data_IF_837566013106
#
_entry.id   IF_837566013106
#
_cell.length_a   1.000
_cell.length_b   1.000
_cell.length_c   1.000
_cell.angle_alpha   90.00
_cell.angle_beta   90.00
_cell.angle_gamma   90.00
#
_symmetry.space_group_name_H-M   'P 1'
#
loop_
_entity.id
_entity.type
_entity.pdbx_description
1 polymer ?
#
# COMPACT_ATOMS: atom_id res chain seq x y z
N UNK A 1 27.21 37.26 -48.74
CA UNK A 1 26.77 35.94 -49.12
C UNK A 1 27.39 34.47 -47.67
N UNK A 2 28.78 34.32 -48.09
CA UNK A 2 29.29 33.28 -47.39
C UNK A 2 29.20 32.97 -45.83
N UNK A 3 29.19 34.84 -45.39
CA UNK A 3 29.17 34.63 -43.78
C UNK A 3 28.28 34.74 -43.75
N UNK A 4 26.87 35.18 -43.82
CA UNK A 4 25.73 34.71 -43.73
C UNK A 4 25.42 33.20 -43.58
N UNK A 5 25.47 32.49 -44.69
CA UNK A 5 25.53 31.02 -44.62
C UNK A 5 25.95 30.33 -43.61
N UNK A 6 27.24 30.84 -42.66
CA UNK A 6 27.96 30.44 -41.89
C UNK A 6 27.51 30.80 -40.90
N UNK A 7 26.47 31.76 -39.95
CA UNK A 7 26.04 32.37 -39.22
C UNK A 7 24.72 31.49 -39.22
N UNK A 8 23.95 30.79 -39.69
CA UNK A 8 23.23 30.26 -40.06
C UNK A 8 22.84 29.01 -39.58
N UNK A 9 24.30 28.53 -40.20
CA UNK A 9 24.72 26.94 -39.78
C UNK A 9 25.07 26.71 -38.55
N UNK A 10 25.94 27.27 -37.96
CA UNK A 10 26.36 27.62 -36.63
C UNK A 10 24.82 27.51 -35.63
N UNK A 11 23.78 28.61 -35.73
CA UNK A 11 22.99 28.98 -35.10
C UNK A 11 22.07 27.52 -34.95
N UNK A 12 21.84 26.84 -36.50
CA UNK A 12 21.53 25.67 -36.61
C UNK A 12 22.16 24.00 -36.03
N UNK A 13 23.05 24.28 -36.25
CA UNK A 13 23.86 23.35 -35.48
C UNK A 13 23.48 23.68 -33.50
N UNK A 14 23.94 25.01 -33.05
CA UNK A 14 23.88 25.23 -31.93
C UNK A 14 22.63 24.94 -31.15
N UNK A 15 21.04 24.87 -32.04
CA UNK A 15 20.00 25.00 -31.49
C UNK A 15 19.71 23.25 -31.35
N UNK A 16 20.05 22.41 -32.88
CA UNK A 16 20.16 20.92 -32.67
C UNK A 16 20.75 20.60 -31.48
N UNK A 17 22.28 20.66 -31.28
CA UNK A 17 22.87 20.06 -29.95
C UNK A 17 22.39 20.83 -28.47
N UNK A 18 21.44 21.77 -28.53
CA UNK A 18 20.90 22.28 -27.04
C UNK A 18 19.35 21.22 -26.97
N UNK A 19 18.64 20.91 -28.53
CA UNK A 19 17.66 20.45 -28.15
C UNK A 19 17.76 18.80 -27.96
N UNK A 20 18.71 18.18 -28.65
CA UNK A 20 19.57 16.80 -28.24
C UNK A 20 19.71 17.10 -26.71
N UNK A 21 20.35 17.93 -26.06
CA UNK A 21 20.95 18.05 -24.79
C UNK A 21 19.77 18.05 -23.86
N UNK A 22 19.04 18.67 -23.99
CA UNK A 22 16.89 18.74 -23.58
C UNK A 22 16.54 17.28 -23.61
N UNK A 23 16.71 16.75 -24.35
CA UNK A 23 15.84 15.47 -24.63
C UNK A 23 16.72 14.22 -23.80
N UNK A 24 18.29 14.39 -24.03
CA UNK A 24 19.53 13.29 -23.23
C UNK A 24 18.78 13.18 -21.41
N UNK A 25 18.36 14.65 -21.38
CA UNK A 25 18.50 15.35 -19.49
C UNK A 25 17.33 14.70 -19.09
N UNK A 26 16.20 15.15 -20.74
CA UNK A 26 14.75 14.90 -20.19
C UNK A 26 14.30 13.04 -19.68
N UNK A 27 14.83 12.02 -20.58
CA UNK A 27 15.12 11.28 -20.51
C UNK A 27 16.03 10.42 -19.42
N UNK A 28 17.00 11.07 -19.03
CA UNK A 28 17.64 10.92 -17.46
C UNK A 28 16.82 10.84 -16.86
N UNK A 29 16.26 11.98 -16.30
CA UNK A 29 15.06 12.14 -15.20
C UNK A 29 13.77 11.20 -15.23
N UNK A 30 13.51 10.78 -16.45
CA UNK A 30 11.97 10.12 -16.90
C UNK A 30 13.09 8.43 -16.18
N UNK A 31 14.04 7.98 -16.41
CA UNK A 31 14.68 7.13 -16.14
C UNK A 31 15.17 6.73 -14.95
N UNK A 32 15.46 7.84 -13.93
CA UNK A 32 15.39 8.13 -12.71
C UNK A 32 13.99 8.17 -11.43
N UNK A 33 13.13 8.96 -12.08
CA UNK A 33 12.11 8.83 -11.73
C UNK A 33 11.22 7.55 -11.44
N UNK A 34 11.08 6.86 -12.65
CA UNK A 34 10.80 5.28 -12.75
C UNK A 34 11.44 4.65 -12.33
N UNK A 35 12.90 4.82 -11.61
CA UNK A 35 13.59 3.91 -10.88
C UNK A 35 13.23 3.67 -9.06
N UNK A 36 13.40 5.44 -8.89
CA UNK A 36 13.01 5.83 -7.57
C UNK A 36 11.60 5.44 -7.27
N UNK A 37 10.31 5.27 -7.85
CA UNK A 37 9.16 5.14 -7.67
C UNK A 37 8.91 3.87 -7.68
N UNK A 38 9.66 3.02 -8.28
CA UNK A 38 9.84 1.76 -8.63
C UNK A 38 10.15 0.99 -7.00
N UNK A 39 11.24 1.81 -6.85
CA UNK A 39 11.91 1.11 -5.16
C UNK A 39 11.53 1.55 -4.24
N UNK A 40 10.95 2.56 -4.36
CA UNK A 40 9.47 3.29 -3.26
C UNK A 40 8.72 2.41 -3.11
N UNK A 41 8.03 1.49 -4.33
CA UNK A 41 6.79 0.92 -4.13
C UNK A 41 7.36 -0.63 -3.60
N UNK A 42 8.16 -1.11 -3.89
CA UNK A 42 9.08 -2.37 -3.38
C UNK A 42 9.27 -2.37 -1.67
N UNK A 43 9.29 -0.78 -1.42
CA UNK A 43 9.80 -0.72 0.06
C UNK A 43 8.61 -0.83 1.10
N UNK A 44 8.03 0.19 0.30
CA UNK A 44 6.50 -0.09 1.16
C UNK A 44 5.75 -1.82 1.36
N UNK A 45 5.93 -1.70 -0.19
CA UNK A 45 5.22 -3.28 -0.36
C UNK A 45 6.14 -4.65 0.73
N UNK A 46 7.23 -4.26 1.15
CA UNK A 46 7.80 -5.14 2.00
C UNK A 46 8.01 -4.80 3.40
N UNK A 47 7.41 -3.59 3.39
CA UNK A 47 7.05 -2.85 5.53
C UNK A 47 5.50 -3.80 5.40
N UNK A 48 4.87 -3.69 4.57
CA UNK A 48 3.36 -4.17 4.56
C UNK A 48 3.65 -6.02 4.42
N UNK A 49 4.24 -6.39 3.95
CA UNK A 49 4.76 -7.78 3.92
C UNK A 49 5.30 -8.46 5.37
N UNK A 50 5.65 -7.65 5.70
CA UNK A 50 6.68 -7.70 7.23
C UNK A 50 5.75 -7.72 8.34
N UNK A 51 4.93 -6.73 8.44
CA UNK A 51 3.87 -6.52 9.40
C UNK A 51 2.83 -7.67 9.19
N UNK A 52 2.33 -8.19 7.96
CA UNK A 52 1.45 -9.27 7.64
C UNK A 52 2.02 -10.37 8.55
N UNK A 53 3.16 -10.88 7.97
CA UNK A 53 3.97 -11.95 8.28
C UNK A 53 3.66 -12.17 9.92
N UNK A 54 4.27 -10.92 10.72
CA UNK A 54 4.05 -11.24 12.11
C UNK A 54 2.69 -11.09 12.59
N UNK A 55 1.61 -10.67 12.03
CA UNK A 55 -0.03 -11.08 12.72
C UNK A 55 -0.15 -12.59 12.21
N UNK A 56 0.55 -12.98 11.21
CA UNK A 56 0.42 -14.36 10.58
C UNK A 56 0.59 -15.44 11.79
N UNK A 57 2.12 -15.49 12.07
CA UNK A 57 2.78 -15.75 13.53
C UNK A 57 1.84 -16.13 14.30
N UNK A 58 1.60 -14.95 14.61
CA UNK A 58 0.59 -14.59 16.09
C UNK A 58 -0.67 -15.41 15.93
N UNK A 59 -1.35 -15.62 14.42
CA UNK A 59 -2.57 -16.21 14.70
C UNK A 59 -2.02 -17.30 14.70
N UNK A 60 -1.67 -18.20 14.26
CA UNK A 60 -0.91 -19.36 13.96
C UNK A 60 -0.71 -19.91 15.80
N UNK A 61 0.37 -19.23 16.18
CA UNK A 61 0.41 -19.55 17.84
C UNK A 61 -0.66 -19.54 18.69
N UNK A 62 -1.80 -18.57 18.44
CA UNK A 62 -3.07 -18.83 19.21
C UNK A 62 -3.80 -20.13 18.66
N UNK A 63 -3.86 -20.25 17.17
CA UNK A 63 -4.80 -21.54 16.66
C UNK A 63 -3.83 -22.87 17.30
N UNK A 64 -2.87 -22.88 17.58
CA UNK A 64 -1.46 -24.22 18.18
C UNK A 64 -1.94 -24.32 19.85
N UNK A 65 -2.35 -23.43 20.17
CA UNK A 65 -2.43 -23.33 21.93
C UNK A 65 -3.93 -24.13 22.64
N UNK A 66 -3.49 -25.25 23.01
CA UNK A 66 -4.35 -26.16 23.89
C UNK A 66 -4.91 -25.67 24.91
N UNK A 67 -4.25 -24.50 25.55
CA UNK A 67 -4.87 -24.09 27.07
C UNK A 67 -5.60 -22.50 26.60
N UNK A 68 -5.83 -21.75 25.41
CA UNK A 68 -6.42 -21.11 24.93
C UNK A 68 -8.06 -21.00 25.01
N UNK A 69 -8.49 -20.51 25.56
CA UNK A 69 -10.45 -20.38 25.93
C UNK A 69 -10.59 -19.38 25.29
N UNK A 70 -11.30 -19.96 23.64
CA UNK A 70 -11.82 -18.85 23.33
C UNK A 70 -12.94 -18.14 23.30
N UNK A 71 -13.68 -18.84 24.56
CA UNK A 71 -14.88 -18.15 25.11
C UNK A 71 -14.74 -16.84 26.25
N UNK A 72 -13.38 -16.94 26.63
CA UNK A 72 -12.84 -15.66 27.82
C UNK A 72 -12.35 -14.45 27.43
N UNK A 73 -13.13 -13.61 27.50
CA UNK A 73 -12.09 -12.26 26.66
C UNK A 73 -10.95 -12.15 28.22
N UNK A 74 -10.85 -12.55 28.94
CA UNK A 74 -9.83 -12.32 29.78
C UNK A 74 -8.36 -13.25 29.28
N UNK A 75 -8.67 -14.43 29.02
CA UNK A 75 -7.67 -15.12 28.05
C UNK A 75 -7.24 -14.51 26.85
N UNK A 76 -8.09 -14.38 25.80
CA UNK A 76 -7.64 -13.39 24.55
C UNK A 76 -6.92 -12.30 25.40
N UNK A 77 -7.08 -11.66 26.38
CA UNK A 77 -6.82 -10.17 26.33
C UNK A 77 -5.26 -10.63 27.34
N UNK A 78 -4.71 -11.68 27.94
CA UNK A 78 -3.65 -12.22 27.90
C UNK A 78 -2.82 -12.42 27.03
N UNK A 79 -2.96 -13.15 25.85
CA UNK A 79 -2.83 -12.94 24.70
C UNK A 79 -2.29 -12.35 23.67
N UNK A 80 -3.24 -11.09 23.32
CA UNK A 80 -3.28 -9.46 22.62
C UNK A 80 -2.05 -8.93 23.62
N UNK A 81 -2.08 -9.19 24.25
CA UNK A 81 -0.60 -8.39 25.26
C UNK A 81 0.60 -9.47 25.12
N UNK A 82 0.59 -10.30 25.13
CA UNK A 82 1.70 -10.94 24.97
C UNK A 82 2.37 -11.17 23.67
N UNK A 83 1.35 -11.33 22.88
CA UNK A 83 1.94 -11.35 21.28
C UNK A 83 1.85 -9.95 20.53
N UNK A 84 1.86 -8.51 20.96
CA UNK A 84 1.85 -7.23 21.30
C UNK A 84 0.67 -7.29 19.59
N UNK A 85 -0.51 -7.47 19.95
CA UNK A 85 -1.22 -8.07 19.04
C UNK A 85 -2.10 -5.94 19.60
N UNK A 86 -3.08 -6.08 18.84
CA UNK A 86 -4.43 -4.66 18.98
C UNK A 86 -5.51 -5.22 19.65
N UNK A 87 -5.93 -6.54 19.02
CA UNK A 87 -6.93 -7.49 19.33
C UNK A 87 -6.77 -8.93 18.69
N UNK A 88 -7.60 -9.58 19.36
CA UNK A 88 -7.78 -10.97 18.76
C UNK A 88 -9.84 -11.66 18.60
N UNK A 89 -10.56 -11.57 17.62
CA UNK A 89 -11.25 -11.94 17.65
C UNK A 89 -11.50 -13.17 16.95
N UNK A 90 -12.58 -13.93 17.76
CA UNK A 90 -12.78 -15.28 17.41
C UNK A 90 -14.44 -15.35 16.80
N UNK A 91 -14.32 -15.71 15.88
CA UNK A 91 -15.75 -15.94 14.70
C UNK A 91 -16.29 -17.18 14.42
N UNK A 92 -17.30 -17.43 14.55
CA UNK A 92 -18.60 -18.70 14.27
C UNK A 92 -17.97 -18.92 12.44
N UNK A 93 -18.86 -19.73 12.15
CA UNK A 93 -18.58 -20.63 11.13
C UNK A 93 -20.00 -19.75 10.08
N UNK A 94 -20.00 -19.03 10.25
CA UNK A 94 -20.74 -17.90 10.09
C UNK A 94 -20.40 -16.60 9.65
N UNK A 95 -19.44 -16.08 10.25
CA UNK A 95 -18.95 -15.15 10.41
C UNK A 95 -19.06 -14.11 11.28
N UNK A 96 -19.97 -15.03 12.55
CA UNK A 96 -20.43 -13.94 13.81
C UNK A 96 -19.45 -13.88 14.59
N UNK A 97 -19.37 -12.35 14.95
CA UNK A 97 -18.73 -12.68 16.41
C UNK A 97 -18.77 -13.02 17.60
N UNK A 98 -18.25 -14.00 18.21
CA UNK A 98 -18.86 -15.11 19.54
C UNK A 98 -17.79 -13.95 20.75
N UNK A 99 -16.55 -13.85 20.71
CA UNK A 99 -16.01 -13.63 21.68
C UNK A 99 -14.64 -12.59 20.61
N UNK A 100 -14.19 -11.44 22.03
CA UNK A 100 -13.27 -10.41 21.36
C UNK A 100 -12.23 -9.55 22.57
N UNK A 101 -11.00 -9.74 21.81
CA UNK A 101 -10.59 -8.55 23.39
C UNK A 101 -9.30 -7.71 22.22
N UNK A 102 -9.70 -6.55 22.62
CA UNK A 102 -9.18 -5.28 22.38
C UNK A 102 -8.83 -4.50 23.11
N UNK A 103 -7.39 -3.73 23.05
CA UNK A 103 -6.01 -3.10 23.73
C UNK A 103 -6.65 -1.39 23.61
N UNK A 104 -7.21 -1.15 22.19
CA UNK A 104 -7.24 0.26 21.73
C UNK A 104 -8.75 0.81 21.77
N UNK A 105 -9.98 0.02 21.87
CA UNK A 105 -11.12 -0.02 21.36
C UNK A 105 -11.19 -0.11 19.74
N UNK A 106 -10.32 -0.46 18.82
CA UNK A 106 -10.67 -0.92 17.79
C UNK A 106 -11.07 -2.53 17.52
N UNK A 107 -11.89 -2.65 17.64
CA UNK A 107 -12.91 -4.01 17.31
C UNK A 107 -12.82 -4.40 16.58
N UNK A 108 -13.33 -5.92 15.69
CA UNK A 108 -14.09 -6.27 14.89
C UNK A 108 -14.78 -5.57 14.08
N UNK A 109 -15.54 -4.58 14.36
CA UNK A 109 -16.64 -3.71 13.92
C UNK A 109 -16.39 -2.69 13.29
N UNK A 110 -15.46 -2.58 13.32
CA UNK A 110 -14.54 -1.26 12.56
C UNK A 110 -14.34 -1.81 10.83
N UNK A 111 -13.29 -2.92 10.97
CA UNK A 111 -12.97 -3.92 9.62
C UNK A 111 -13.82 -4.74 9.00
N UNK A 112 -14.85 -5.95 9.78
CA UNK A 112 -15.25 -6.75 9.73
C UNK A 112 -15.80 -6.87 8.74
N UNK A 113 -16.70 -6.03 8.25
CA UNK A 113 -17.20 -5.94 6.69
C UNK A 113 -16.47 -5.72 5.79
N UNK A 114 -15.42 -5.58 5.78
CA UNK A 114 -14.40 -5.28 4.39
C UNK A 114 -14.08 -7.29 4.66
N UNK A 115 -14.06 -7.66 5.17
CA UNK A 115 -13.50 -9.10 5.59
C UNK A 115 -14.50 -10.20 5.13
N UNK A 116 -15.92 -9.56 5.12
CA UNK A 116 -16.91 -10.80 4.67
C UNK A 116 -17.14 -10.75 3.08
N UNK A 117 -16.69 -9.43 2.84
CA UNK A 117 -16.70 -10.12 1.07
C UNK A 117 -15.45 -10.47 0.88
N UNK A 118 -14.36 -10.90 1.71
CA UNK A 118 -13.16 -11.39 0.98
C UNK A 118 -13.20 -12.67 1.32
N UNK A 119 -12.26 -13.68 0.77
CA UNK A 119 -11.81 -15.22 1.41
C UNK A 119 -11.38 -15.33 2.41
N UNK A 120 -11.82 -14.49 3.88
CA UNK A 120 -11.00 -14.99 5.25
C UNK A 120 -11.71 -16.16 5.86
N UNK A 121 -13.46 -16.31 5.26
CA UNK A 121 -14.19 -17.32 5.92
C UNK A 121 -14.01 -18.59 4.98
N UNK A 122 -12.95 -18.46 3.98
CA UNK A 122 -12.72 -19.67 3.18
C UNK A 122 -11.45 -20.62 4.18
N UNK A 123 -10.65 -20.10 4.83
CA UNK A 123 -9.82 -20.50 5.59
C UNK A 123 -10.55 -21.95 7.00
N UNK A 124 -11.89 -21.77 6.97
CA UNK A 124 -12.46 -22.72 7.84
C UNK A 124 -12.36 -24.22 6.77
N UNK A 125 -13.18 -24.05 5.88
CA UNK A 125 -12.30 -25.12 5.03
C UNK A 125 -10.92 -25.57 4.76
N UNK A 126 -10.03 -24.87 4.89
CA UNK A 126 -8.48 -24.95 4.75
C UNK A 126 -7.61 -25.23 6.22
N UNK A 127 -8.28 -25.94 7.21
CA UNK A 127 -7.01 -25.63 8.50
C UNK A 127 -5.81 -25.61 8.67
N UNK A 128 -4.83 -25.93 7.33
CA UNK A 128 -4.01 -25.07 7.13
C UNK A 128 -3.25 -23.95 6.58
N UNK A 129 -4.37 -23.78 6.15
CA UNK A 129 -4.34 -22.35 5.42
C UNK A 129 -4.31 -21.14 6.68
N UNK A 130 -3.01 -20.14 6.03
CA UNK A 130 -3.94 -18.58 7.20
C UNK A 130 -4.23 -17.73 5.89
N UNK A 131 -4.99 -16.85 6.11
CA UNK A 131 -5.88 -15.40 5.33
C UNK A 131 -4.81 -14.24 5.86
N UNK A 132 -4.24 -13.57 5.51
CA UNK A 132 -3.88 -12.37 5.71
C UNK A 132 -3.99 -10.95 4.93
N UNK A 133 -4.52 -9.90 5.15
CA UNK A 133 -4.74 -8.71 4.49
C UNK A 133 -4.37 -7.51 5.37
N UNK A 134 -4.25 -6.50 4.70
CA UNK A 134 -4.07 -4.89 5.11
C UNK A 134 -5.27 -4.56 4.96
N UNK A 135 -6.22 -4.14 5.56
CA UNK A 135 -7.57 -3.14 5.20
C UNK A 135 -7.11 -1.96 5.99
N UNK A 136 -7.44 -0.76 4.84
CA UNK A 136 -7.18 0.39 5.02
C UNK A 136 -8.39 1.11 5.19
N UNK A 137 -8.88 1.52 6.59
CA UNK A 137 -9.66 2.19 6.91
C UNK A 137 -9.85 3.80 6.20
N UNK A 138 -10.67 4.59 6.31
CA UNK A 138 -11.32 5.49 5.94
C UNK A 138 -10.88 6.73 6.43
N UNK A 139 -9.96 6.57 7.89
CA UNK A 139 -9.46 7.94 8.18
C UNK A 139 -7.99 7.94 7.76
N UNK A 140 -7.62 6.67 6.95
CA UNK A 140 -6.29 6.59 5.97
C UNK A 140 -5.17 5.88 7.83
N UNK A 141 -6.02 5.34 8.43
CA UNK A 141 -5.20 3.84 9.63
C UNK A 141 -5.03 3.03 8.97
N UNK A 142 -4.49 1.68 9.19
CA UNK A 142 -4.40 0.46 8.92
C UNK A 142 -4.25 -0.56 9.98
N UNK A 143 -5.34 -1.55 9.43
CA UNK A 143 -5.43 -2.91 10.04
C UNK A 143 -4.56 -4.10 9.44
N UNK A 144 -3.69 -4.43 9.84
CA UNK A 144 -2.83 -6.09 9.37
C UNK A 144 -3.38 -7.20 10.46
N UNK A 145 -4.71 -8.17 9.17
CA UNK A 145 -5.15 -9.12 9.68
C UNK A 145 -4.69 -10.14 9.58
N UNK A 146 -4.81 -10.94 10.37
CA UNK A 146 -4.65 -13.05 9.79
C UNK A 146 -5.75 -13.53 10.13
N UNK A 147 -6.21 -14.43 9.67
CA UNK A 147 -7.48 -15.40 9.97
C UNK A 147 -6.86 -17.04 9.94
N UNK A 148 -7.09 -17.65 10.85
CA UNK A 148 -6.59 -18.97 11.27
C UNK A 148 -7.97 -20.04 11.57
N UNK A 149 -8.04 -20.91 11.14
CA UNK A 149 -9.00 -21.71 11.76
C UNK A 149 -8.48 -22.45 13.42
N UNK A 150 -9.25 -22.16 14.16
CA UNK A 150 -8.60 -22.89 15.77
C UNK A 150 -8.60 -24.89 15.43
N UNK A 151 -8.09 -25.13 16.21
CA UNK A 151 -7.55 -26.34 15.83
C UNK A 151 -8.89 -27.35 16.25
N UNK A 152 -9.27 -28.18 16.38
CA UNK A 152 -10.11 -28.79 16.95
C UNK A 152 -11.36 -28.42 16.91
N UNK A 153 -11.92 -26.73 16.13
CA UNK A 153 -12.86 -26.29 16.26
C UNK A 153 -13.26 -26.24 14.91
N UNK A 154 -14.57 -25.55 15.06
CA UNK A 154 -14.95 -25.03 13.57
C UNK A 154 -14.82 -23.04 13.63
N UNK A 155 -14.11 -22.82 14.58
CA UNK A 155 -13.75 -21.49 15.26
C UNK A 155 -12.97 -20.51 14.22
N UNK A 156 -13.39 -19.47 13.71
CA UNK A 156 -12.24 -18.39 13.32
C UNK A 156 -11.57 -17.53 14.15
N UNK A 157 -10.19 -18.17 14.25
CA UNK A 157 -9.31 -16.98 15.04
C UNK A 157 -8.98 -15.92 13.69
N UNK A 158 -9.06 -14.28 14.51
CA UNK A 158 -8.17 -13.23 13.64
C UNK A 158 -7.51 -12.63 14.81
N UNK A 159 -6.28 -12.72 14.11
CA UNK A 159 -5.20 -11.23 15.09
C UNK A 159 -4.73 -10.47 14.04
N UNK A 160 -5.17 -9.08 14.97
CA UNK A 160 -4.72 -8.35 14.07
C UNK A 160 -4.03 -6.91 14.50
N UNK A 161 -3.71 -6.13 13.98
CA UNK A 161 -2.76 -5.05 14.70
C UNK A 161 -3.27 -3.61 14.00
N UNK A 162 -3.52 -2.62 14.81
CA UNK A 162 -3.91 -1.30 13.95
C UNK A 162 -2.13 -0.61 13.92
N UNK A 163 -2.80 0.03 12.99
CA UNK A 163 -1.46 1.11 12.56
C UNK A 163 -2.27 2.72 13.04
N UNK A 164 -2.59 3.18 13.31
CA UNK A 164 -2.71 4.57 13.56
C UNK A 164 -1.95 5.57 12.02
N UNK A 165 -2.92 6.49 11.14
CA UNK A 165 -2.77 7.02 10.05
C UNK A 165 -1.56 7.94 10.00
N UNK A 166 -1.14 8.35 11.30
CA UNK A 166 0.30 9.03 11.43
C UNK A 166 1.19 8.18 11.01
N UNK A 167 1.59 6.83 11.09
CA UNK A 167 2.34 5.99 11.46
C UNK A 167 2.28 5.17 9.94
N UNK A 168 0.96 5.60 9.23
CA UNK A 168 1.26 4.51 7.60
C UNK A 168 1.64 5.57 7.26
N UNK A 169 1.64 7.23 7.36
CA UNK A 169 2.06 8.02 6.67
C UNK A 169 3.64 8.44 6.98
N UNK A 170 4.08 8.26 8.17
CA UNK A 170 5.72 8.06 8.13
C UNK A 170 6.51 7.12 7.76
N UNK A 171 5.89 5.61 7.77
CA UNK A 171 6.76 4.34 7.41
C UNK A 171 6.87 4.77 6.12
N UNK A 172 6.02 5.04 5.14
CA UNK A 172 5.39 4.96 3.55
C UNK A 172 6.43 5.77 3.12
N UNK A 173 7.30 5.27 2.34
CA UNK A 173 7.76 6.61 1.27
C UNK A 173 6.88 6.95 0.02
N UNK A 174 6.61 7.81 0.02
CA UNK A 174 5.84 9.23 -0.44
C UNK A 174 6.48 8.92 -1.92
N UNK A 175 5.28 8.54 -2.63
CA UNK A 175 5.77 8.63 -4.72
C UNK A 175 5.87 9.91 -5.00
N UNK A 176 4.88 10.50 -4.49
CA UNK A 176 5.32 11.94 -4.47
C UNK A 176 6.62 12.64 -4.45
N UNK A 177 7.32 12.47 -3.21
CA UNK A 177 8.30 12.74 -3.15
C UNK A 177 9.57 12.32 -4.09
N UNK A 178 9.29 11.49 -5.30
CA UNK A 178 10.24 11.39 -6.48
C UNK A 178 10.02 12.33 -7.09
N UNK A 179 9.21 13.20 -7.09
CA UNK A 179 8.80 14.69 -8.32
C UNK A 179 9.43 15.42 -7.66
N UNK A 180 9.68 16.12 -6.65
CA UNK A 180 10.29 17.01 -5.49
C UNK A 180 11.59 16.84 -6.08
N UNK A 181 11.77 19.04 -6.51
CA UNK A 181 12.88 19.35 -7.29
C UNK A 181 12.56 19.34 -8.92
N UNK A 182 11.83 18.90 -9.18
CA UNK A 182 11.33 18.91 -10.73
C UNK A 182 10.12 20.24 -10.99
N UNK A 183 9.92 21.31 -10.88
CA UNK A 183 9.22 22.33 -11.00
C UNK A 183 8.44 22.24 -12.40
N UNK A 184 7.62 22.26 -12.91
CA UNK A 184 7.23 22.17 -14.08
C UNK A 184 6.98 22.96 -14.85
N UNK A 185 7.26 24.64 -14.57
CA UNK A 185 8.08 25.18 -15.62
C UNK A 185 8.84 24.98 -16.14
N UNK A 186 10.23 24.23 -15.70
CA UNK A 186 11.77 23.80 -16.42
C UNK A 186 11.97 22.41 -16.18
N UNK A 187 10.80 21.67 -15.52
CA UNK A 187 11.10 20.12 -16.03
C UNK A 187 10.54 19.76 -16.78
N UNK A 188 8.91 20.26 -17.18
CA UNK A 188 8.35 19.77 -18.17
C UNK A 188 6.98 19.09 -16.92
N UNK A 189 6.00 18.63 -17.56
CA UNK A 189 4.99 18.08 -16.61
C UNK A 189 5.25 16.39 -16.46
N UNK A 190 5.48 16.21 -15.11
CA UNK A 190 5.63 15.12 -15.00
C UNK A 190 4.89 13.80 -13.97
N UNK A 191 4.43 12.90 -14.25
CA UNK A 191 3.53 12.39 -13.02
C UNK A 191 3.77 10.94 -13.27
N UNK A 192 2.71 10.26 -12.58
CA UNK A 192 3.17 8.77 -12.21
C UNK A 192 1.65 8.35 -11.95
N UNK A 193 1.27 7.22 -12.90
CA UNK A 193 0.47 6.52 -13.02
C UNK A 193 0.10 5.38 -12.27
N UNK A 194 -0.51 4.82 -11.56
CA UNK A 194 -1.22 3.67 -11.09
C UNK A 194 -2.40 2.86 -10.78
N UNK A 195 -2.81 2.07 -11.63
CA UNK A 195 -4.11 1.07 -11.68
C UNK A 195 -5.06 2.56 -12.05
N UNK A 196 -4.88 3.39 -13.59
CA UNK A 196 -5.14 4.31 -14.66
C UNK A 196 -5.39 5.54 -13.62
N UNK A 197 -5.04 5.62 -12.63
CA UNK A 197 -5.03 6.81 -11.95
C UNK A 197 -3.84 8.05 -11.66
N UNK A 198 -3.67 9.13 -11.73
CA UNK A 198 -2.57 9.84 -11.11
C UNK A 198 -2.23 9.57 -9.85
N UNK A 199 -1.39 8.97 -9.23
CA UNK A 199 -0.76 8.87 -7.92
C UNK A 199 0.55 10.08 -7.59
N UNK A 200 0.62 10.60 -8.44
CA UNK A 200 1.72 11.90 -7.91
C UNK A 200 1.74 12.65 -9.25
N UNK A 201 1.82 14.31 -9.13
CA UNK A 201 2.39 15.00 -10.14
C UNK A 201 3.32 16.11 -9.84
N UNK A 202 3.93 16.68 -10.53
CA UNK A 202 4.54 18.00 -9.78
C UNK A 202 3.47 18.75 -10.49
N UNK A 203 2.42 18.89 -11.09
CA UNK A 203 1.60 19.71 -11.46
C UNK A 203 -0.04 19.52 -10.31
N UNK A 204 0.05 20.03 -9.14
CA UNK A 204 -1.28 19.67 -8.30
C UNK A 204 -2.83 19.48 -9.04
N UNK A 205 -2.54 20.10 -10.30
CA UNK A 205 -4.22 19.78 -10.76
C UNK A 205 -4.45 18.39 -11.65
N UNK A 206 -3.32 17.77 -11.89
CA UNK A 206 -3.02 16.26 -12.44
C UNK A 206 -3.09 15.28 -11.08
N UNK A 207 -3.39 15.51 -9.78
CA UNK A 207 -3.67 14.78 -8.75
C UNK A 207 -4.81 14.02 -8.78
N UNK A 208 -4.81 12.69 -8.59
CA UNK A 208 -6.07 11.91 -8.76
C UNK A 208 -6.80 11.50 -10.04
N UNK A 209 -6.91 12.45 -11.09
CA UNK A 209 -6.96 11.79 -12.50
C UNK A 209 -7.01 11.02 -12.77
N UNK A 210 -8.19 10.21 -13.84
CA UNK A 210 -7.95 8.92 -14.62
C UNK A 210 -7.52 9.31 -15.27
N UNK A 211 -7.10 8.66 -15.87
CA UNK A 211 -5.67 8.42 -16.94
C UNK A 211 -6.78 8.37 -18.78
N UNK A 212 -7.71 7.41 -18.40
CA UNK A 212 -8.87 7.36 -19.49
C UNK A 212 -9.26 8.33 -20.07
N UNK A 213 -9.44 9.38 -19.32
CA UNK A 213 -10.27 10.80 -19.14
C UNK A 213 -8.85 12.29 -19.71
N UNK A 214 -7.65 12.08 -19.43
CA UNK A 214 -7.00 13.16 -19.64
C UNK A 214 -6.38 13.06 -21.09
N UNK A 215 -6.56 13.87 -21.63
CA UNK A 215 -6.12 14.40 -22.98
C UNK A 215 -4.57 14.38 -22.88
N UNK A 216 -3.95 14.43 -21.96
CA UNK A 216 -2.23 14.49 -21.80
C UNK A 216 -1.97 13.05 -21.91
N UNK A 217 -2.58 12.39 -20.92
CA UNK A 217 -1.81 10.79 -21.00
C UNK A 217 -2.53 10.02 -23.01
N UNK A 218 -3.69 10.61 -23.54
CA UNK A 218 -3.47 9.87 -24.57
C UNK A 218 -3.03 10.65 -25.61
N UNK A 219 -2.20 11.42 -25.19
CA UNK A 219 -1.39 11.67 -26.42
C UNK A 219 0.05 11.34 -26.18
N UNK A 220 -0.04 10.52 -25.07
CA UNK A 220 1.97 9.54 -25.03
C UNK A 220 1.20 8.39 -25.33
N UNK A 221 0.05 7.81 -25.69
CA UNK A 221 -0.15 6.15 -26.37
C UNK A 221 -0.29 6.02 -27.71
N UNK A 222 0.22 7.31 -28.32
CA UNK A 222 0.34 7.48 -29.43
C UNK A 222 1.60 7.42 -29.87
#
# INVERSE_FOLDING_TARGET
YKRQLLMIGVIFLSGWRAMRTAEERFCQTLEFVKSQSTSFEKYNDTITAKALRRTAVAVHQLAENPALDLSDPQCLNRQTEKLWLTGISVLGPDGTLRCESTTNGIGYDRFGDQLKNDAALDVLSYPRKTYVKRVLLEDGSAVDVAAHRADSTELLLLAYRYTPAEFVEETALSIQSVLDGYPAETSGTLFIVQNNQVIAANSPELMGQDTADSPLVQGIRK
#
